data_IF_825236347371
#
_entry.id   IF_825236347371
#
_cell.length_a   1.000
_cell.length_b   1.000
_cell.length_c   1.000
_cell.angle_alpha   90.00
_cell.angle_beta   90.00
_cell.angle_gamma   90.00
#
_symmetry.space_group_name_H-M   'P 1'
#
loop_
_entity.id
_entity.type
_entity.pdbx_description
1 polymer ?
#
# COMPACT_ATOMS: atom_id res chain seq x y z
N UNK A 1 -5.94 18.50 14.76
CA UNK A 1 -4.95 18.64 13.84
C UNK A 1 -4.00 19.81 12.96
N UNK A 2 -3.00 19.99 12.96
CA UNK A 2 -2.19 21.04 12.63
C UNK A 2 -1.58 21.23 11.39
N UNK A 3 -2.76 20.83 10.44
CA UNK A 3 -2.30 20.82 8.96
C UNK A 3 -2.64 22.26 8.49
N UNK A 4 -1.46 22.41 7.58
CA UNK A 4 -1.47 23.85 6.71
C UNK A 4 -2.95 23.49 5.61
N UNK A 5 -3.58 24.13 5.05
CA UNK A 5 -4.95 23.74 4.16
C UNK A 5 -5.09 25.03 3.25
N UNK A 6 -5.31 24.89 2.25
CA UNK A 6 -5.38 26.09 1.22
C UNK A 6 -7.02 26.58 1.35
N UNK A 7 -7.40 27.52 1.24
CA UNK A 7 -8.74 27.78 1.41
C UNK A 7 -9.88 27.51 0.78
N UNK A 8 -10.78 26.90 0.58
CA UNK A 8 -11.82 26.55 -0.28
C UNK A 8 -12.19 27.31 -1.33
N UNK A 9 -12.24 27.11 -2.87
CA UNK A 9 -11.98 27.49 -3.79
C UNK A 9 -11.20 28.61 -4.25
N UNK A 10 -9.79 28.11 -3.56
CA UNK A 10 -8.93 28.73 -4.06
C UNK A 10 -8.58 28.58 -5.62
N UNK A 11 -7.89 29.13 -6.28
CA UNK A 11 -7.77 28.80 -7.66
C UNK A 11 -6.41 28.57 -7.69
N UNK A 12 -5.41 28.97 -6.61
CA UNK A 12 -3.93 27.68 -6.63
C UNK A 12 -4.54 26.19 -7.08
N UNK A 13 -5.27 25.58 -5.97
CA UNK A 13 -5.55 24.77 -6.29
C UNK A 13 -5.52 23.81 -7.54
N UNK A 14 -6.07 24.78 -8.48
CA UNK A 14 -6.43 24.10 -9.78
C UNK A 14 -5.18 24.05 -10.86
N UNK A 15 -4.34 25.54 -10.51
CA UNK A 15 -2.75 25.15 -10.95
C UNK A 15 -2.26 24.40 -10.03
N UNK A 16 -2.29 23.52 -9.09
CA UNK A 16 -1.25 22.73 -8.02
C UNK A 16 -1.61 21.53 -8.62
N UNK A 17 -2.99 21.25 -8.59
CA UNK A 17 -3.61 19.71 -9.17
C UNK A 17 -2.58 19.84 -11.11
N UNK A 18 -2.56 20.79 -12.04
CA UNK A 18 -2.23 20.75 -13.00
C UNK A 18 -0.87 20.55 -12.83
N UNK A 19 0.28 21.36 -11.96
CA UNK A 19 1.01 21.42 -11.66
C UNK A 19 2.02 20.15 -11.18
N UNK A 20 1.79 19.61 -10.65
CA UNK A 20 1.49 18.18 -10.21
C UNK A 20 1.30 17.33 -11.18
N UNK A 21 0.32 17.22 -12.38
CA UNK A 21 -0.46 16.40 -12.91
C UNK A 21 -1.30 15.32 -12.38
N UNK A 22 -1.96 15.91 -11.00
CA UNK A 22 -2.94 14.94 -10.58
C UNK A 22 -4.43 14.74 -11.12
N UNK A 23 -4.40 13.47 -11.71
CA UNK A 23 -4.84 12.90 -12.38
C UNK A 23 -6.55 12.40 -11.42
N UNK A 24 -6.28 11.82 -10.30
CA UNK A 24 -7.41 11.10 -9.44
C UNK A 24 -7.00 11.78 -8.16
N UNK A 25 -8.14 11.42 -7.28
CA UNK A 25 -8.21 11.70 -5.66
C UNK A 25 -8.73 10.66 -5.03
N UNK A 26 -7.73 10.47 -3.96
CA UNK A 26 -6.72 10.79 -3.03
C UNK A 26 -5.71 11.07 -3.58
N UNK A 27 -4.76 12.12 -3.92
CA UNK A 27 -3.49 12.00 -3.99
C UNK A 27 -2.56 12.87 -2.81
N UNK A 28 -1.09 12.01 -3.01
CA UNK A 28 -0.49 12.42 -2.04
C UNK A 28 1.32 12.71 -2.07
N UNK A 29 1.52 13.97 -2.54
CA UNK A 29 2.93 14.59 -3.09
C UNK A 29 3.85 14.55 -1.79
N UNK A 30 4.97 14.02 -1.80
CA UNK A 30 6.14 14.37 -0.55
C UNK A 30 7.02 15.42 -1.32
N UNK A 31 6.99 16.67 -0.50
CA UNK A 31 7.95 17.93 -0.75
C UNK A 31 9.11 17.85 0.33
N UNK A 32 10.32 18.45 -0.35
CA UNK A 32 11.35 17.97 0.67
C UNK A 32 12.17 19.26 1.42
N UNK A 33 12.44 19.74 2.32
CA UNK A 33 12.83 20.62 2.96
C UNK A 33 13.35 21.90 1.81
N UNK A 34 14.20 21.39 1.11
CA UNK A 34 14.47 22.40 -0.30
C UNK A 34 13.14 22.56 -1.03
N UNK A 35 12.22 22.45 -0.66
CA UNK A 35 10.86 22.83 -1.96
C UNK A 35 11.04 21.93 -2.60
N UNK A 36 11.53 20.80 -3.29
CA UNK A 36 11.90 20.47 -4.09
C UNK A 36 10.58 19.15 -4.02
N UNK A 37 9.91 18.14 -4.99
CA UNK A 37 9.68 17.16 -5.00
C UNK A 37 10.17 15.82 -4.64
N UNK A 38 10.18 15.34 -3.85
CA UNK A 38 10.92 14.17 -3.52
C UNK A 38 10.00 12.53 -4.38
N UNK A 39 8.86 12.34 -4.23
CA UNK A 39 7.88 11.58 -4.75
C UNK A 39 6.59 12.19 -5.19
N UNK A 40 6.23 11.71 -6.19
CA UNK A 40 4.33 11.91 -6.08
C UNK A 40 3.86 10.42 -6.42
N UNK A 41 4.26 9.45 -5.98
CA UNK A 41 3.47 8.07 -5.74
C UNK A 41 3.44 7.96 -4.50
N UNK A 42 3.98 8.69 -3.45
CA UNK A 42 3.98 8.30 -1.74
C UNK A 42 2.48 7.94 -1.40
N UNK A 43 1.18 8.05 -1.88
CA UNK A 43 0.20 7.32 -1.58
C UNK A 43 0.37 6.03 -1.81
N UNK A 44 1.21 5.63 -3.73
CA UNK A 44 1.31 4.11 -3.44
C UNK A 44 2.40 3.36 -2.31
N UNK A 45 3.56 4.38 -1.89
CA UNK A 45 4.59 3.56 -1.34
C UNK A 45 3.68 3.40 0.34
N UNK A 46 2.91 4.54 0.67
CA UNK A 46 2.23 4.19 1.88
C UNK A 46 1.06 3.31 1.94
N UNK A 47 0.86 3.10 0.95
CA UNK A 47 -0.29 1.61 0.21
C UNK A 47 0.83 0.24 0.93
N UNK A 48 2.08 0.36 -0.16
CA UNK A 48 2.45 -0.95 -0.20
C UNK A 48 3.31 -0.79 0.93
N UNK A 49 4.17 0.25 1.99
CA UNK A 49 5.24 0.16 2.88
C UNK A 49 4.56 0.77 4.18
N UNK A 50 3.62 1.29 4.33
CA UNK A 50 2.69 1.88 5.17
C UNK A 50 3.96 2.87 5.86
N UNK A 51 3.87 2.68 7.72
CA UNK A 51 4.77 3.46 8.37
C UNK A 51 6.44 3.18 8.02
N UNK A 52 6.88 2.15 7.43
CA UNK A 52 7.78 1.73 7.01
C UNK A 52 8.43 2.86 5.63
N UNK A 53 7.57 3.23 5.55
CA UNK A 53 8.08 4.33 3.88
C UNK A 53 8.80 5.48 4.37
N UNK A 54 8.46 5.87 5.62
CA UNK A 54 9.27 6.83 6.28
C UNK A 54 10.70 6.74 6.94
N UNK A 55 11.29 7.23 6.30
CA UNK A 55 11.22 8.24 5.68
C UNK A 55 11.29 8.55 4.29
N UNK A 56 10.70 9.52 3.55
CA UNK A 56 10.61 8.98 1.67
C UNK A 56 12.10 9.46 1.36
N UNK A 57 12.92 8.46 1.01
CA UNK A 57 14.38 8.56 0.53
C UNK A 57 14.96 7.64 -0.24
N UNK A 58 15.57 8.15 -1.36
CA UNK A 58 15.66 6.69 -2.51
C UNK A 58 16.27 5.36 -1.61
N UNK A 59 17.35 5.93 -0.45
CA UNK A 59 17.74 4.63 0.32
C UNK A 59 16.87 3.76 0.84
N UNK A 60 15.61 4.69 1.05
CA UNK A 60 15.00 3.51 2.11
C UNK A 60 14.00 2.81 0.88
N UNK A 61 13.77 3.54 0.14
CA UNK A 61 13.19 2.51 -1.21
C UNK A 61 13.84 1.53 -1.42
N UNK A 62 14.90 1.77 -1.68
CA UNK A 62 15.91 0.51 -2.65
C UNK A 62 16.28 -0.44 -1.36
N UNK A 63 16.36 -0.41 0.36
CA UNK A 63 16.10 -1.18 0.79
C UNK A 63 14.69 -1.90 1.37
N UNK A 64 13.59 -1.11 1.56
CA UNK A 64 12.10 -1.86 1.34
C UNK A 64 11.81 -2.77 0.38
N UNK A 65 12.38 -2.29 -1.37
CA UNK A 65 12.09 -3.10 -2.52
C UNK A 65 13.25 -4.33 -2.17
N UNK A 66 14.13 -4.25 -2.02
CA UNK A 66 15.06 -5.71 -1.42
C UNK A 66 14.68 -6.32 -0.40
N UNK A 67 13.94 -5.97 0.44
CA UNK A 67 13.30 -6.77 2.20
C UNK A 67 12.28 -7.60 1.11
N UNK A 68 11.85 -7.08 0.46
CA UNK A 68 10.05 -7.67 -0.33
C UNK A 68 10.63 -8.36 -1.26
N UNK A 69 12.11 -8.60 -2.31
CA UNK A 69 12.14 -9.18 -3.33
C UNK A 69 13.07 -10.56 -2.58
N UNK A 70 13.91 -10.29 -1.66
CA UNK A 70 14.38 -11.63 -1.21
C UNK A 70 13.36 -12.25 0.11
N UNK A 71 11.90 -11.66 1.00
CA UNK A 71 11.02 -12.48 0.95
C UNK A 71 10.15 -13.73 0.10
N UNK A 72 10.16 -12.78 -1.14
CA UNK A 72 9.46 -13.50 -2.39
C UNK A 72 10.29 -14.57 -2.80
N UNK A 73 11.77 -14.73 -2.87
CA UNK A 73 13.04 -15.48 -3.67
C UNK A 73 12.07 -16.67 -3.16
N UNK A 74 11.25 -17.21 -2.78
CA UNK A 74 11.34 -18.85 -1.93
C UNK A 74 9.94 -19.08 -2.30
N UNK A 75 8.96 -17.85 -2.89
CA UNK A 75 7.54 -18.16 -3.26
C UNK A 75 7.46 -18.81 -4.93
N UNK A 76 6.50 -19.99 -5.34
CA UNK A 76 6.61 -20.03 -6.71
C UNK A 76 5.57 -19.19 -7.22
N UNK A 77 6.68 -18.69 -8.47
CA UNK A 77 6.22 -17.58 -9.46
C UNK A 77 4.71 -18.05 -10.17
N UNK A 78 4.35 -19.19 -10.08
CA UNK A 78 3.07 -19.09 -10.89
C UNK A 78 2.29 -20.35 -9.95
N UNK A 79 0.93 -20.75 -9.68
CA UNK A 79 0.10 -21.36 -9.07
C UNK A 79 -0.51 -21.47 -10.31
N UNK A 80 -1.25 -23.02 -10.12
CA UNK A 80 -2.55 -23.23 -10.62
C UNK A 80 -3.56 -22.93 -9.46
N UNK A 81 -4.92 -22.51 -9.57
CA UNK A 81 -6.17 -22.60 -8.67
C UNK A 81 -7.17 -23.22 -9.12
N UNK A 82 -8.11 -24.20 -8.13
CA UNK A 82 -9.00 -24.90 -8.86
C UNK A 82 -10.05 -24.07 -9.62
N UNK A 83 -10.37 -22.77 -8.76
CA UNK A 83 -11.39 -21.73 -8.91
C UNK A 83 -11.09 -20.88 -10.55
N UNK A 84 -9.82 -20.93 -10.87
CA UNK A 84 -9.24 -20.18 -12.15
C UNK A 84 -9.07 -21.50 -13.20
N UNK A 85 -9.40 -20.98 -14.52
CA UNK A 85 -9.20 -22.13 -15.48
C UNK A 85 -7.38 -21.30 -16.08
N UNK A 86 -6.97 -20.92 -15.51
CA UNK A 86 -5.09 -20.49 -16.24
C UNK A 86 -4.62 -20.43 -15.18
N UNK A 87 -3.61 -20.41 -15.22
CA UNK A 87 -2.24 -20.20 -14.56
C UNK A 87 -2.37 -19.13 -14.05
N UNK A 88 -1.91 -18.60 -12.26
CA UNK A 88 -1.88 -17.42 -12.02
C UNK A 88 -0.48 -16.88 -11.79
N UNK A 89 -0.15 -16.11 -11.83
CA UNK A 89 1.44 -15.62 -11.63
C UNK A 89 1.53 -14.62 -10.36
N UNK A 90 2.46 -14.81 -10.08
CA UNK A 90 2.87 -13.80 -8.70
C UNK A 90 3.62 -12.70 -9.05
N UNK A 91 2.87 -11.73 -9.08
CA UNK A 91 2.91 -10.07 -9.35
C UNK A 91 3.79 -9.32 -8.02
N UNK A 92 4.49 -8.38 -8.19
CA UNK A 92 4.68 -7.55 -7.33
C UNK A 92 3.15 -6.13 -6.67
N UNK A 93 2.82 -5.57 -5.94
CA UNK A 93 2.00 -4.85 -6.59
C UNK A 93 2.17 -3.48 -7.04
N UNK A 94 3.54 -3.26 -6.88
CA UNK A 94 3.90 -2.01 -7.74
C UNK A 94 4.11 -2.54 -9.58
N UNK A 95 3.40 -3.52 -10.59
CA UNK A 95 3.93 -3.68 -11.62
C UNK A 95 2.49 -4.46 -12.12
N UNK A 96 1.48 -3.87 -11.57
CA UNK A 96 -0.14 -4.68 -11.88
C UNK A 96 -0.96 -5.25 -11.00
N UNK A 97 -0.49 -5.80 -9.42
CA UNK A 97 -1.52 -6.38 -8.56
C UNK A 97 -1.85 -5.23 -8.03
N UNK A 98 -2.73 -4.72 -8.35
CA UNK A 98 -3.38 -3.95 -7.13
C UNK A 98 -4.35 -4.19 -6.49
N UNK A 99 -5.10 -3.94 -5.48
CA UNK A 99 -6.09 -4.58 -4.24
C UNK A 99 -6.61 -5.80 -5.02
N UNK A 100 -6.43 -6.61 -4.18
CA UNK A 100 -7.09 -8.03 -4.59
C UNK A 100 -7.57 -8.34 -3.85
N UNK A 101 -9.05 -9.42 -4.35
CA UNK A 101 -9.70 -9.98 -3.22
C UNK A 101 -9.45 -11.78 -3.35
N UNK A 102 -8.90 -12.16 -2.55
CA UNK A 102 -8.72 -14.00 -2.60
C UNK A 102 -9.86 -14.36 -3.05
N UNK A 103 -10.18 -15.40 -3.91
CA UNK A 103 -11.51 -15.97 -4.15
C UNK A 103 -11.54 -17.03 -2.87
N UNK A 104 -10.71 -17.78 -2.87
CA UNK A 104 -11.17 -18.74 -1.76
C UNK A 104 -11.50 -18.16 -0.17
N UNK A 105 -11.06 -17.15 0.23
CA UNK A 105 -11.30 -16.77 2.11
C UNK A 105 -12.25 -15.27 1.60
N UNK A 106 -12.59 -14.88 0.52
CA UNK A 106 -13.24 -13.45 0.70
C UNK A 106 -12.42 -12.44 1.22
N UNK A 107 -11.38 -12.68 1.59
CA UNK A 107 -10.07 -11.85 2.42
C UNK A 107 -9.47 -10.73 1.55
N UNK A 108 -9.36 -9.36 1.52
CA UNK A 108 -8.64 -8.60 0.81
C UNK A 108 -7.05 -9.21 1.00
N UNK A 109 -6.63 -9.59 -0.10
CA UNK A 109 -5.15 -9.61 0.41
C UNK A 109 -4.40 -8.55 -0.04
N UNK A 110 -3.39 -8.08 0.87
CA UNK A 110 -2.71 -7.07 1.04
C UNK A 110 -3.00 -6.01 0.40
N UNK A 111 -3.71 -4.61 0.44
CA UNK A 111 -3.67 -3.51 -0.46
C UNK A 111 -4.50 -2.87 0.05
N UNK A 112 -3.99 -1.85 1.18
CA UNK A 112 -4.13 -0.57 1.89
C UNK A 112 -5.59 -0.02 1.85
N UNK A 113 -6.43 -0.64 2.22
CA UNK A 113 -7.90 -0.10 2.39
C UNK A 113 -8.32 -0.92 4.14
N UNK A 114 -7.92 -1.65 4.80
CA UNK A 114 -8.03 -2.09 6.13
C UNK A 114 -7.11 -1.48 6.82
N UNK A 115 -7.58 -1.19 7.68
CA UNK A 115 -6.56 -1.03 9.08
C UNK A 115 -5.75 0.19 9.23
N UNK A 116 -5.92 1.48 8.55
CA UNK A 116 -5.77 3.06 9.52
C UNK A 116 -6.40 2.37 11.08
N UNK A 117 -7.99 2.00 10.90
CA UNK A 117 -8.70 2.01 12.59
C UNK A 117 -7.80 0.84 13.11
N UNK A 118 -7.77 -0.33 12.60
CA UNK A 118 -6.75 -1.36 13.18
C UNK A 118 -5.41 -1.41 13.53
N UNK A 119 -4.58 -0.46 13.06
CA UNK A 119 -2.86 0.14 14.14
C UNK A 119 -3.46 1.15 14.82
N UNK A 120 -4.51 1.97 14.93
CA UNK A 120 -4.90 2.70 16.57
C UNK A 120 -5.34 1.45 17.31
N UNK A 121 -6.44 0.53 17.11
CA UNK A 121 -6.64 -0.59 18.17
C UNK A 121 -5.72 -1.57 18.34
N UNK A 122 -4.63 -1.55 17.74
CA UNK A 122 -3.19 -2.63 18.29
C UNK A 122 -2.44 -1.62 19.23
N UNK A 123 -2.46 -0.52 19.02
CA UNK A 123 -1.60 0.14 19.88
C UNK A 123 -2.61 0.18 21.46
N UNK A 124 -3.59 0.39 21.20
CA UNK A 124 -5.08 0.45 22.43
C UNK A 124 -4.79 -0.72 23.01
N UNK A 125 -4.66 -2.00 22.31
CA UNK A 125 -4.07 -3.64 22.71
C UNK A 125 -2.79 -3.79 23.54
N UNK A 126 -1.66 -2.88 23.19
CA UNK A 126 -0.30 -2.80 24.28
C UNK A 126 -0.72 -2.62 25.40
N UNK A 127 -1.80 -0.96 25.23
CA UNK A 127 -1.63 -0.58 26.51
C UNK A 127 -2.55 -1.53 27.25
N UNK A 128 -3.24 -2.36 27.24
CA UNK A 128 -3.90 -3.91 28.27
C UNK A 128 -5.17 -3.36 28.02
N UNK A 129 -5.73 -2.73 27.62
CA UNK A 129 -7.47 -2.38 27.63
C UNK A 129 -8.67 -3.53 27.45
N UNK A 130 -8.38 -4.71 25.90
CA UNK A 130 -8.96 -5.12 25.73
C UNK A 130 -8.21 -6.52 25.66
N UNK A 131 -9.32 -7.76 25.94
CA UNK A 131 -8.61 -9.22 25.86
C UNK A 131 -9.49 -9.81 24.52
N UNK A 132 -8.91 -10.25 23.70
CA UNK A 132 -10.20 -10.84 22.54
C UNK A 132 -8.84 -11.64 21.75
N UNK A 133 -9.43 -13.15 21.39
CA UNK A 133 -8.74 -13.84 20.92
C UNK A 133 -8.50 -13.99 19.70
N UNK A 134 -6.72 -14.14 19.30
CA UNK A 134 -6.15 -13.75 17.95
C UNK A 134 -6.80 -15.35 17.06
N UNK A 135 -7.46 -15.54 15.68
CA UNK A 135 -7.67 -16.45 15.04
C UNK A 135 -6.75 -16.28 13.85
N UNK A 136 -5.87 -17.51 12.87
CA UNK A 136 -5.31 -17.31 12.71
C UNK A 136 -5.20 -16.39 11.07
N UNK A 137 -3.85 -15.48 10.85
CA UNK A 137 -4.21 -15.01 9.15
C UNK A 137 -3.59 -16.13 8.30
N UNK A 138 -4.29 -16.69 7.28
CA UNK A 138 -4.61 -18.05 6.36
C UNK A 138 -3.14 -17.61 5.51
N UNK A 139 -2.42 -18.44 5.17
CA UNK A 139 -0.95 -18.18 4.42
C UNK A 139 -1.66 -18.39 2.82
N UNK A 140 -2.21 -18.22 2.22
CA UNK A 140 -2.57 -18.33 0.75
C UNK A 140 -2.81 -16.73 0.07
N UNK A 141 -2.42 -15.64 1.01
CA UNK A 141 -2.78 -14.48 0.65
C UNK A 141 -1.18 -13.80 0.08
N UNK A 142 -1.09 -14.30 -1.29
CA UNK A 142 0.39 -13.52 -2.07
C UNK A 142 -0.87 -13.17 -3.17
N UNK A 143 -0.12 -11.65 -4.02
CA UNK A 143 -0.84 -11.35 -4.96
C UNK A 143 -0.50 -12.31 -6.35
N UNK A 144 -1.61 -13.14 -6.50
CA UNK A 144 -1.56 -13.99 -8.34
C UNK A 144 -2.20 -12.97 -8.74
N UNK A 145 -1.98 -12.32 -10.29
CA UNK A 145 -2.63 -12.03 -11.18
C UNK A 145 -2.96 -13.31 -12.64
N UNK A 146 -4.08 -13.14 -12.90
CA UNK A 146 -4.64 -13.88 -14.38
C UNK A 146 -3.50 -13.32 -14.99
N UNK A 147 -2.70 -14.69 -15.50
CA UNK A 147 -1.85 -13.87 -16.83
C UNK A 147 -3.03 -13.73 -18.30
N UNK A 148 -3.19 -12.69 -18.87
CA UNK A 148 -3.71 -12.65 -20.37
C UNK A 148 -2.50 -12.91 -21.32
#
# INVERSE_FOLDING_TARGET
MQWLALPFEDPTIKSLAKYFDVQAFPYLIIIGRDGKTVTKKARSLLNLYKENAYPFTDAKMELLEKEMEEAAKNLPKSEYHADHRHELSLVSEGTGGGPFICCDCDERGPAALTNVWNAVEAALINLGLIRMIRLPVCSSAFPFIDGL
#
